data_IF_153140596393
#
_entry.id   IF_153140596393
#
_cell.length_a   1.000
_cell.length_b   1.000
_cell.length_c   1.000
_cell.angle_alpha   90.00
_cell.angle_beta   90.00
_cell.angle_gamma   90.00
#
_symmetry.space_group_name_H-M   'P 1'
#
loop_
_entity.id
_entity.type
_entity.pdbx_description
1 polymer ?
#
# COMPACT_ATOMS: atom_id res chain seq x y z
N UNK A 1 19.36 -4.67 -5.63
CA UNK A 1 19.77 -6.00 -6.28
C UNK A 1 18.55 -5.76 -7.78
N UNK A 2 17.62 -4.36 -7.50
CA UNK A 2 17.16 -4.30 -8.95
C UNK A 2 18.03 -3.69 -10.26
N UNK A 3 19.09 -2.59 -9.97
CA UNK A 3 19.68 -2.23 -10.58
C UNK A 3 20.64 -3.35 -11.49
N UNK A 4 20.63 -4.10 -11.15
CA UNK A 4 21.47 -5.88 -12.01
C UNK A 4 20.95 -6.13 -13.63
N UNK A 5 19.23 -5.93 -13.25
CA UNK A 5 18.30 -6.76 -15.00
C UNK A 5 17.98 -5.53 -15.63
N UNK A 6 18.10 -4.64 -15.50
CA UNK A 6 18.05 -3.41 -16.72
C UNK A 6 18.60 -3.77 -18.08
N UNK A 7 18.42 -4.25 -19.46
CA UNK A 7 18.41 -3.89 -20.55
C UNK A 7 18.91 -2.89 -20.70
N UNK A 8 20.29 -3.32 -21.54
CA UNK A 8 20.67 -1.82 -22.17
C UNK A 8 20.06 -1.98 -23.22
N UNK A 9 19.11 -0.49 -23.28
CA UNK A 9 18.38 -0.14 -24.66
C UNK A 9 16.97 -0.86 -24.86
N UNK A 10 16.08 -0.35 -24.50
CA UNK A 10 14.96 0.68 -24.89
C UNK A 10 14.08 1.12 -23.78
N UNK A 11 14.36 1.86 -23.20
CA UNK A 11 13.74 2.74 -22.33
C UNK A 11 13.88 4.26 -22.92
N UNK A 12 13.30 5.26 -22.99
CA UNK A 12 13.78 6.73 -23.52
C UNK A 12 14.24 7.48 -22.67
N UNK A 13 15.42 7.12 -22.89
CA UNK A 13 16.61 8.01 -22.20
C UNK A 13 15.43 9.28 -21.87
N UNK A 14 14.93 9.46 -20.85
CA UNK A 14 14.61 11.18 -20.21
C UNK A 14 16.33 11.83 -19.58
N UNK A 15 16.22 12.84 -20.32
CA UNK A 15 17.57 13.68 -20.62
C UNK A 15 16.70 14.36 -18.66
N UNK A 16 17.27 13.74 -18.02
CA UNK A 16 17.32 14.24 -16.78
C UNK A 16 17.84 15.47 -16.16
N UNK A 17 17.41 16.75 -16.44
CA UNK A 17 17.49 17.95 -16.11
C UNK A 17 16.95 17.80 -14.55
N UNK A 18 18.16 18.63 -13.71
CA UNK A 18 18.08 18.16 -12.48
C UNK A 18 17.55 19.14 -11.90
N UNK A 19 15.86 19.34 -12.57
CA UNK A 19 14.68 19.76 -11.51
C UNK A 19 14.21 18.12 -11.04
N UNK A 20 14.04 18.44 -9.83
CA UNK A 20 13.23 17.86 -8.92
C UNK A 20 11.66 17.37 -9.29
N UNK A 21 11.50 16.92 -10.19
CA UNK A 21 10.10 16.75 -10.86
C UNK A 21 9.37 15.59 -9.58
N UNK A 22 8.86 16.14 -8.71
CA UNK A 22 7.93 15.00 -8.03
C UNK A 22 7.12 14.92 -8.84
N UNK A 23 6.53 13.66 -9.31
CA UNK A 23 5.90 12.94 -10.11
C UNK A 23 4.88 12.88 -9.17
N UNK A 24 3.58 13.38 -9.60
CA UNK A 24 2.49 12.82 -8.60
C UNK A 24 2.14 11.14 -9.02
N UNK A 25 1.12 10.93 -7.85
CA UNK A 25 1.03 9.57 -7.72
C UNK A 25 0.12 9.30 -9.24
N UNK A 26 -0.63 9.64 -9.75
CA UNK A 26 -1.73 9.83 -10.58
C UNK A 26 -0.31 9.66 -12.34
N UNK A 27 0.85 10.30 -12.07
CA UNK A 27 1.23 10.24 -13.57
C UNK A 27 2.62 8.82 -13.14
N UNK A 28 2.91 8.39 -11.64
CA UNK A 28 3.45 7.34 -11.51
C UNK A 28 2.87 6.21 -11.70
N UNK A 29 1.65 5.92 -11.30
CA UNK A 29 0.82 4.74 -11.97
C UNK A 29 0.52 4.91 -13.28
N UNK A 30 0.00 5.82 -13.95
CA UNK A 30 0.28 5.98 -15.68
C UNK A 30 1.41 4.73 -16.16
N UNK A 31 2.65 5.39 -15.82
CA UNK A 31 4.07 4.90 -16.11
C UNK A 31 3.72 3.19 -15.64
N UNK A 32 3.71 2.71 -14.41
CA UNK A 32 3.45 1.65 -13.96
C UNK A 32 2.70 0.73 -13.89
N UNK A 33 1.51 1.39 -14.53
CA UNK A 33 0.53 0.32 -14.89
C UNK A 33 0.61 -0.72 -15.59
N UNK A 34 1.41 -0.46 -16.77
CA UNK A 34 1.31 -1.87 -17.57
C UNK A 34 2.07 -3.03 -17.26
N UNK A 35 3.09 -2.79 -16.07
CA UNK A 35 4.27 -3.59 -15.63
C UNK A 35 3.25 -4.29 -14.65
N UNK A 36 2.11 -3.96 -13.60
CA UNK A 36 1.26 -3.82 -12.50
C UNK A 36 0.01 -4.98 -13.84
N UNK A 37 -0.55 -4.33 -14.91
CA UNK A 37 -1.26 -5.19 -15.08
C UNK A 37 -0.86 -6.64 -15.88
N UNK A 38 1.01 -6.81 -16.28
CA UNK A 38 1.22 -7.81 -16.72
C UNK A 38 1.80 -9.08 -15.03
N UNK A 39 1.81 -8.50 -13.93
CA UNK A 39 1.42 -9.32 -12.74
C UNK A 39 0.39 -9.74 -12.38
N UNK A 40 -0.74 -9.32 -12.74
CA UNK A 40 -2.30 -9.45 -12.60
C UNK A 40 -2.94 -10.34 -13.51
N UNK A 41 -2.61 -10.16 -14.73
CA UNK A 41 -2.37 -11.50 -16.01
C UNK A 41 -2.03 -12.44 -15.33
N UNK A 42 -0.92 -12.39 -14.91
CA UNK A 42 -0.25 -14.28 -14.50
C UNK A 42 -0.35 -14.41 -13.41
N UNK A 43 -1.49 -13.92 -12.55
CA UNK A 43 -2.51 -14.63 -11.24
C UNK A 43 -2.11 -14.06 -9.98
N UNK A 44 -1.32 -13.36 -10.42
CA UNK A 44 -0.93 -12.23 -9.24
C UNK A 44 -2.09 -11.59 -8.50
N UNK A 45 -2.80 -11.71 -7.29
CA UNK A 45 -3.71 -11.23 -7.17
C UNK A 45 -4.07 -9.51 -6.42
N UNK A 46 -3.14 -9.23 -6.16
CA UNK A 46 -2.52 -7.93 -5.02
C UNK A 46 -1.10 -7.72 -5.74
N UNK A 47 -1.15 -6.47 -6.30
CA UNK A 47 0.32 -6.12 -6.52
C UNK A 47 0.27 -4.48 -5.67
N UNK A 48 1.62 -4.73 -4.61
CA UNK A 48 1.59 -3.45 -3.51
C UNK A 48 2.85 -2.94 -4.50
N UNK A 49 3.05 -0.97 -4.48
CA UNK A 49 4.07 -0.73 -5.44
C UNK A 49 4.44 0.22 -4.14
N UNK A 50 5.75 0.23 -3.43
CA UNK A 50 6.01 1.09 -2.92
C UNK A 50 6.25 1.69 -3.38
N UNK A 51 6.26 3.42 -3.49
CA UNK A 51 6.79 4.31 -4.11
C UNK A 51 7.37 5.59 -3.27
N UNK A 52 8.12 4.84 -2.04
CA UNK A 52 9.35 6.02 -0.93
C UNK A 52 8.42 6.76 -0.76
N UNK A 53 8.57 8.49 -0.72
CA UNK A 53 8.13 9.62 -0.12
C UNK A 53 6.75 9.52 -0.94
N UNK A 54 6.03 9.31 -2.07
CA UNK A 54 4.98 8.87 -2.48
C UNK A 54 3.81 7.93 -2.19
N UNK A 55 4.43 7.50 -0.80
CA UNK A 55 3.39 6.07 -0.23
C UNK A 55 3.62 5.03 -1.23
N UNK A 56 2.27 4.03 -1.34
CA UNK A 56 2.24 2.69 -2.02
C UNK A 56 1.00 2.75 -2.72
N UNK A 57 1.18 2.73 -3.95
CA UNK A 57 -0.17 2.13 -4.82
C UNK A 57 -0.81 0.42 -4.46
N UNK A 58 -1.68 0.19 -4.02
CA UNK A 58 -2.89 -1.41 -3.91
C UNK A 58 -3.52 -1.49 -5.46
N UNK A 59 -3.16 -2.40 -6.05
CA UNK A 59 -3.60 -2.78 -6.96
C UNK A 59 -3.72 -3.92 -7.21
N UNK A 60 -5.32 -4.78 -7.60
CA UNK A 60 -5.64 -5.92 -7.80
C UNK A 60 -6.67 -6.09 -8.73
N UNK A 61 -6.69 -6.95 -9.25
CA UNK A 61 -7.74 -7.80 -10.62
C UNK A 61 -9.21 -7.75 -10.05
N UNK A 62 -10.31 -6.82 -10.36
CA UNK A 62 -11.83 -6.52 -10.40
C UNK A 62 -11.44 -6.15 -8.52
N UNK A 63 -13.08 -5.51 -8.28
CA UNK A 63 -13.34 -4.71 -7.17
C UNK A 63 -13.13 -5.31 -6.00
N UNK A 64 -12.79 -4.56 -4.71
CA UNK A 64 -12.30 -4.74 -3.13
C UNK A 64 -12.96 -5.63 -2.86
N UNK A 65 -14.17 -6.92 -3.30
CA UNK A 65 -14.36 -7.89 -3.07
C UNK A 65 -13.75 -9.26 -2.59
N UNK A 66 -12.59 -9.40 -3.12
CA UNK A 66 -11.15 -9.92 -2.68
C UNK A 66 -11.18 -9.53 -1.53
N UNK A 67 -11.21 -8.37 -0.79
CA UNK A 67 -9.73 -7.96 0.52
C UNK A 67 -11.19 -8.28 1.91
N UNK A 68 -12.00 -8.68 1.63
CA UNK A 68 -12.55 -9.77 2.98
C UNK A 68 -12.09 -10.73 3.19
N UNK A 69 -10.83 -10.59 3.79
CA UNK A 69 -10.20 -12.17 4.77
C UNK A 69 -11.12 -12.63 5.19
N UNK A 70 -11.56 -13.82 4.99
CA UNK A 70 -12.99 -14.98 5.45
C UNK A 70 -12.60 -14.70 7.03
N UNK A 71 -13.64 -13.91 7.39
CA UNK A 71 -13.86 -13.51 9.45
C UNK A 71 -14.32 -15.49 9.74
N UNK A 72 -14.03 -16.36 9.04
CA UNK A 72 -14.77 -17.44 9.43
C UNK A 72 -14.46 -18.59 10.22
N UNK A 73 -13.13 -18.51 11.00
CA UNK A 73 -12.38 -18.89 11.90
C UNK A 73 -11.39 -18.36 12.83
N UNK A 74 -11.83 -17.43 13.01
CA UNK A 74 -10.74 -17.33 14.55
C UNK A 74 -11.61 -17.28 15.85
N UNK A 75 -12.13 -18.39 16.27
CA UNK A 75 -12.45 -18.28 18.08
C UNK A 75 -11.30 -17.95 18.72
N UNK A 76 -11.38 -16.79 19.38
CA UNK A 76 -10.66 -16.25 20.33
C UNK A 76 -8.97 -16.05 20.66
N UNK A 77 -8.69 -14.96 19.60
CA UNK A 77 -7.51 -14.39 19.98
C UNK A 77 -8.06 -13.35 20.97
N UNK A 78 -7.81 -13.01 21.51
CA UNK A 78 -8.00 -11.34 22.41
C UNK A 78 -7.32 -10.66 21.57
N UNK A 79 -8.74 -9.91 20.71
CA UNK A 79 -8.15 -8.74 20.18
C UNK A 79 -7.35 -7.89 20.82
N UNK A 80 -6.26 -7.40 20.10
CA UNK A 80 -5.37 -6.35 21.04
C UNK A 80 -6.06 -5.27 21.28
N UNK A 81 -5.91 -4.33 22.28
CA UNK A 81 -6.66 -3.15 22.06
C UNK A 81 -6.38 -2.09 21.27
N UNK A 82 -5.14 -2.63 20.60
CA UNK A 82 -4.77 -1.70 19.45
C UNK A 82 -5.66 -2.04 18.34
N UNK A 83 -6.27 -2.69 18.13
CA UNK A 83 -6.98 -3.10 16.77
C UNK A 83 -8.58 -2.41 17.07
N UNK A 84 -9.03 -2.21 18.01
CA UNK A 84 -9.93 -1.60 18.38
C UNK A 84 -9.56 0.15 18.04
N UNK A 85 -8.99 0.54 18.82
CA UNK A 85 -8.19 1.87 18.71
C UNK A 85 -8.07 2.18 17.21
N UNK A 86 -7.58 1.74 16.01
CA UNK A 86 -7.19 1.96 14.86
C UNK A 86 -8.38 1.75 14.10
N UNK A 87 -9.34 1.26 13.83
CA UNK A 87 -10.41 1.52 13.18
C UNK A 87 -11.79 0.70 14.18
N UNK A 88 -12.27 1.54 14.66
CA UNK A 88 -13.72 1.96 14.76
C UNK A 88 -14.44 2.54 13.56
N UNK A 89 -13.41 3.11 12.45
CA UNK A 89 -13.82 3.28 10.91
C UNK A 89 -14.43 2.45 10.25
N UNK A 90 -15.66 2.87 9.45
CA UNK A 90 -16.41 1.72 8.31
C UNK A 90 -15.96 1.48 7.10
N UNK A 91 -15.42 0.42 6.77
CA UNK A 91 -14.41 -0.11 5.54
C UNK A 91 -15.42 0.14 4.42
N UNK A 92 -16.74 1.22 4.55
CA UNK A 92 -17.90 0.96 3.47
C UNK A 92 -17.45 2.23 2.27
N UNK A 93 -16.36 3.21 2.28
CA UNK A 93 -16.59 4.11 1.71
C UNK A 93 -15.48 3.20 0.37
N UNK A 94 -14.57 2.42 0.75
CA UNK A 94 -14.37 1.25 -0.71
C UNK A 94 -15.16 0.71 -1.21
N UNK A 95 -16.05 -0.42 -0.28
CA UNK A 95 -16.83 -1.71 -0.62
C UNK A 95 -18.05 -1.26 -1.96
N UNK A 96 -18.41 0.00 -1.65
CA UNK A 96 -19.48 0.18 -2.48
C UNK A 96 -19.01 0.36 -4.46
N UNK A 97 -17.66 0.83 -4.41
CA UNK A 97 -17.27 0.40 -5.60
C UNK A 97 -17.07 -0.91 -6.49
N UNK A 98 -17.41 -1.98 -5.97
CA UNK A 98 -16.64 -3.02 -5.86
C UNK A 98 -18.25 -3.79 -5.97
N UNK A 99 -19.33 -3.22 -6.01
CA UNK A 99 -20.83 -4.24 -6.42
C UNK A 99 -20.84 -4.71 -7.38
N UNK A 100 -20.47 -3.89 -8.36
CA UNK A 100 -20.66 -3.83 -9.99
C UNK A 100 -19.25 -4.72 -10.61
N UNK A 101 -18.13 -5.28 -9.82
CA UNK A 101 -17.09 -5.61 -10.55
C UNK A 101 -17.08 -7.35 -10.35
N UNK A 102 -18.27 -8.14 -10.68
CA UNK A 102 -17.73 -9.49 -11.38
C UNK A 102 -16.76 -9.95 -12.52
N UNK A 103 -16.37 -8.68 -13.01
CA UNK A 103 -15.82 -8.64 -13.79
C UNK A 103 -14.15 -8.58 -13.96
N UNK A 104 -13.68 -9.92 -14.31
CA UNK A 104 -12.42 -10.01 -13.97
C UNK A 104 -11.28 -8.91 -15.23
N UNK A 105 -11.96 -8.29 -15.66
CA UNK A 105 -11.08 -7.62 -16.86
C UNK A 105 -11.11 -5.96 -16.26
N UNK A 106 -11.07 -5.69 -14.48
CA UNK A 106 -11.10 -4.51 -14.28
C UNK A 106 -9.46 -4.34 -13.51
N UNK A 107 -9.09 -3.14 -13.36
CA UNK A 107 -8.20 -3.04 -12.86
C UNK A 107 -8.91 -2.02 -11.66
N UNK A 108 -8.42 -2.06 -10.30
CA UNK A 108 -8.60 -1.31 -8.97
C UNK A 108 -7.31 -1.12 -8.76
N UNK A 109 -7.37 0.11 -8.30
CA UNK A 109 -5.89 0.90 -7.90
C UNK A 109 -6.25 1.74 -7.22
N UNK A 110 -5.48 2.06 -5.68
CA UNK A 110 -5.16 2.87 -4.95
C UNK A 110 -3.98 3.18 -4.20
N UNK A 111 -3.79 4.87 -4.33
CA UNK A 111 -3.04 5.45 -3.96
C UNK A 111 -3.29 5.68 -2.19
N UNK A 112 -2.17 5.57 -1.34
CA UNK A 112 -2.33 5.75 0.04
C UNK A 112 -0.69 6.84 0.48
N UNK A 113 -0.97 7.45 0.94
CA UNK A 113 0.02 8.44 1.03
C UNK A 113 1.04 8.35 1.86
N UNK A 114 2.25 8.42 1.52
CA UNK A 114 3.23 8.30 2.99
C UNK A 114 3.02 9.53 3.97
N UNK A 115 3.57 9.66 5.02
CA UNK A 115 3.70 10.63 5.77
C UNK A 115 4.82 11.31 5.70
N UNK A 116 4.93 12.78 6.13
CA UNK A 116 6.02 13.56 5.77
C UNK A 116 7.30 12.81 6.91
N UNK A 117 8.09 12.87 6.95
CA UNK A 117 9.36 11.98 7.63
C UNK A 117 10.18 13.01 8.04
N UNK A 118 11.10 12.99 8.76
CA UNK A 118 12.28 13.57 9.69
C UNK A 118 13.19 12.61 9.32
N UNK A 119 13.81 11.95 8.17
CA UNK A 119 14.66 10.70 7.44
C UNK A 119 15.76 10.67 8.87
N UNK A 120 16.27 9.85 9.42
CA UNK A 120 17.72 9.15 10.05
C UNK A 120 18.29 7.91 8.97
N UNK A 121 17.34 7.14 8.55
CA UNK A 121 18.14 6.45 7.79
C UNK A 121 16.66 5.43 6.69
N UNK A 122 16.87 5.31 5.63
CA UNK A 122 15.98 4.56 5.03
C UNK A 122 15.94 2.63 5.04
N UNK A 123 17.16 2.56 5.26
CA UNK A 123 17.22 0.77 5.06
C UNK A 123 16.13 -0.01 6.28
N UNK A 124 15.35 -0.97 5.77
CA UNK A 124 14.59 -1.48 7.05
C UNK A 124 13.26 -0.58 6.51
N UNK A 125 12.79 0.14 5.84
CA UNK A 125 11.40 0.95 5.49
C UNK A 125 10.75 -0.08 4.49
N UNK A 126 10.80 -0.67 4.05
CA UNK A 126 10.62 -1.52 2.76
C UNK A 126 10.34 -2.98 3.76
N UNK A 127 10.80 -3.10 4.79
CA UNK A 127 11.07 -4.66 5.22
C UNK A 127 9.75 -4.32 6.69
N UNK A 128 9.33 -3.00 7.16
CA UNK A 128 9.18 -2.82 8.23
C UNK A 128 7.46 -2.55 7.79
N UNK A 129 7.46 -1.94 6.77
CA UNK A 129 6.39 -2.00 6.04
C UNK A 129 5.63 -3.13 5.81
N UNK A 130 6.20 -4.23 4.99
CA UNK A 130 6.07 -5.73 4.86
C UNK A 130 5.26 -6.20 6.27
N UNK A 131 5.99 -5.96 7.31
CA UNK A 131 6.02 -6.55 8.51
C UNK A 131 4.59 -5.85 9.39
N UNK A 132 4.57 -5.21 9.45
CA UNK A 132 3.08 -3.84 9.47
C UNK A 132 2.14 -4.28 8.90
N UNK A 133 1.52 -4.85 7.54
CA UNK A 133 1.07 -4.99 6.63
C UNK A 133 0.78 -6.51 7.38
N UNK A 134 1.52 -7.17 7.14
CA UNK A 134 1.28 -8.94 7.88
C UNK A 134 1.12 -8.84 8.90
N UNK A 135 1.10 -8.32 10.21
CA UNK A 135 1.05 -7.88 11.68
C UNK A 135 -0.30 -7.59 11.58
N UNK A 136 -0.68 -6.57 11.32
CA UNK A 136 -2.42 -6.55 10.81
C UNK A 136 -3.20 -7.22 9.94
N UNK A 137 -2.96 -8.15 9.10
CA UNK A 137 -3.80 -9.11 8.33
C UNK A 137 -3.90 -9.74 9.46
N UNK A 138 -2.43 -10.13 9.77
CA UNK A 138 -3.17 -11.48 11.24
C UNK A 138 -3.96 -11.42 12.20
N UNK A 139 -3.62 -9.94 12.51
CA UNK A 139 -4.90 -9.48 13.89
C UNK A 139 -6.37 -9.14 13.13
N UNK A 140 -6.60 -9.61 11.61
CA UNK A 140 -7.81 -9.81 10.95
C UNK A 140 -8.30 -8.32 10.33
N UNK A 141 -7.40 -7.28 10.22
CA UNK A 141 -7.21 -5.99 9.79
C UNK A 141 -7.96 -6.20 8.19
N UNK A 142 -8.45 -5.44 7.05
CA UNK A 142 -8.69 -5.70 5.68
C UNK A 142 -7.00 -4.71 5.11
N UNK A 143 -7.24 -5.38 3.88
CA UNK A 143 -5.42 -5.03 3.20
C UNK A 143 -5.42 -3.71 3.15
N UNK A 144 -6.92 -2.64 3.32
CA UNK A 144 -6.20 -1.35 3.21
C UNK A 144 -5.67 -0.51 4.91
N UNK A 145 -6.89 -0.93 5.50
CA UNK A 145 -6.35 -1.28 6.73
C UNK A 145 -5.20 -1.52 7.34
N UNK A 146 -4.27 -2.74 6.90
CA UNK A 146 -3.15 -2.82 7.11
C UNK A 146 -1.92 -2.49 6.61
N UNK A 147 -2.22 -1.78 4.87
CA UNK A 147 -1.27 -1.35 4.48
C UNK A 147 -1.56 0.23 4.89
N UNK A 148 -2.22 1.11 5.49
CA UNK A 148 -2.11 2.28 6.43
C UNK A 148 -1.46 2.06 7.35
N UNK A 149 -1.55 0.71 8.09
CA UNK A 149 -0.67 0.30 9.22
C UNK A 149 0.66 0.30 9.20
N UNK A 150 1.12 -0.66 7.63
CA UNK A 150 2.40 -0.68 7.29
C UNK A 150 3.59 0.62 7.02
N UNK A 151 2.26 1.66 6.45
CA UNK A 151 2.80 3.01 5.92
C UNK A 151 3.47 3.99 6.70
N UNK A 152 2.33 3.31 8.32
CA UNK A 152 2.75 4.36 9.56
C UNK A 152 4.00 3.82 10.21
N UNK A 153 4.15 2.78 9.98
CA UNK A 153 5.26 1.68 10.65
C UNK A 153 6.72 1.80 9.97
N UNK A 154 6.47 2.16 8.59
CA UNK A 154 7.21 2.22 7.81
C UNK A 154 8.49 4.00 7.73
N UNK A 155 7.03 5.03 8.34
CA UNK A 155 7.55 6.46 8.55
C UNK A 155 8.28 6.33 10.10
N UNK A 156 7.94 5.10 11.10
CA UNK A 156 8.51 5.60 12.13
C UNK A 156 9.87 4.94 12.47
N UNK A 157 9.99 3.53 10.75
CA UNK A 157 11.39 3.08 10.98
C UNK A 157 12.29 3.93 10.59
N UNK A 158 11.78 5.25 8.89
CA UNK A 158 12.49 6.33 8.36
C UNK A 158 13.19 7.56 9.98
N UNK A 159 12.12 7.43 10.58
CA UNK A 159 12.63 8.34 11.59
C UNK A 159 13.54 7.85 12.58
N UNK A 160 14.25 6.46 12.61
CA UNK A 160 14.87 6.09 13.49
C UNK A 160 16.38 5.53 12.89
N UNK A 161 17.14 5.63 13.63
CA UNK A 161 18.85 4.93 13.77
C UNK A 161 18.54 3.60 12.76
N UNK A 162 17.78 2.93 13.58
CA UNK A 162 17.49 1.38 13.62
C UNK A 162 16.53 0.76 12.41
N UNK A 163 17.35 -0.51 11.61
CA UNK A 163 16.48 -0.95 10.57
C UNK A 163 14.81 -1.51 11.07
N UNK A 164 15.09 -2.12 12.15
CA UNK A 164 13.46 -2.13 13.07
C UNK A 164 13.19 -1.94 14.05
N UNK A 165 12.74 -0.52 14.47
CA UNK A 165 13.41 0.15 15.68
C UNK A 165 11.95 -0.33 16.52
N UNK A 166 11.94 0.05 18.16
CA UNK A 166 10.65 0.06 19.08
C UNK A 166 9.53 0.68 18.79
N UNK A 167 7.95 0.21 18.75
CA UNK A 167 7.19 0.90 18.01
C UNK A 167 6.18 1.83 19.45
N UNK A 168 5.84 2.84 19.23
CA UNK A 168 5.11 3.44 19.48
C UNK A 168 3.49 2.84 19.21
N UNK A 169 2.92 2.26 19.90
CA UNK A 169 1.49 1.84 19.31
C UNK A 169 0.43 2.74 19.32
N UNK A 170 0.28 3.93 19.98
CA UNK A 170 -0.66 5.21 19.61
C UNK A 170 -0.19 5.41 18.36
N UNK A 171 1.21 6.48 18.66
CA UNK A 171 1.51 7.12 17.27
C UNK A 171 1.30 6.19 16.06
N UNK A 172 1.84 4.74 16.23
CA UNK A 172 1.27 4.04 14.73
C UNK A 172 -0.17 4.09 14.38
N UNK A 173 -0.96 3.71 15.73
CA UNK A 173 -2.53 3.80 15.50
C UNK A 173 -3.27 5.19 14.69
N UNK A 174 -2.68 6.59 15.46
CA UNK A 174 -2.67 7.68 14.86
C UNK A 174 -2.46 8.23 13.63
N UNK A 175 -1.55 8.03 13.15
CA UNK A 175 -0.93 7.62 12.00
C UNK A 175 -1.33 6.76 10.64
N UNK A 176 -1.90 5.68 11.09
CA UNK A 176 -2.34 4.52 10.48
C UNK A 176 -3.69 5.11 10.14
N UNK A 177 -4.34 5.97 10.86
CA UNK A 177 -5.35 6.56 10.69
C UNK A 177 -5.93 7.41 9.62
N UNK A 178 -4.81 8.31 10.14
CA UNK A 178 -5.03 9.82 9.06
C UNK A 178 -4.25 8.95 8.05
N UNK A 179 -3.59 8.41 7.36
CA UNK A 179 -3.25 7.59 5.88
C UNK A 179 -4.01 7.00 5.20
N UNK A 180 -5.16 6.10 6.14
CA UNK A 180 -6.33 5.30 5.74
C UNK A 180 -7.22 6.34 5.35
N UNK A 181 -7.63 7.60 5.65
CA UNK A 181 -8.40 8.74 5.55
C UNK A 181 -8.18 9.38 4.42
N UNK A 182 -6.64 9.37 4.41
CA UNK A 182 -6.46 10.22 3.17
C UNK A 182 -5.85 9.33 1.92
N UNK A 183 -6.13 8.10 1.69
CA UNK A 183 -6.13 6.90 0.63
C UNK A 183 -7.01 7.50 -0.65
N UNK A 184 -6.78 7.37 -1.74
CA UNK A 184 -7.92 7.73 -2.79
C UNK A 184 -7.41 6.72 -3.98
N UNK A 185 -8.85 6.67 -4.48
CA UNK A 185 -8.94 5.78 -5.56
C UNK A 185 -8.35 6.37 -7.16
N UNK A 186 -7.26 5.76 -7.39
CA UNK A 186 -6.63 6.34 -8.65
C UNK A 186 -7.18 5.49 -10.22
N UNK A 187 -7.81 4.19 -10.14
CA UNK A 187 -8.45 3.67 -11.14
C UNK A 187 -9.40 2.64 -10.44
N UNK A 188 -10.69 2.90 -11.40
CA UNK A 188 -11.44 1.34 -11.16
C UNK A 188 -12.10 1.69 -12.80
N UNK A 189 -11.40 0.79 -13.85
CA UNK A 189 -11.51 0.79 -15.27
C UNK A 189 -11.16 -0.82 -15.91
N UNK A 190 -11.10 -0.62 -17.04
CA UNK A 190 -10.71 -1.62 -17.83
C UNK A 190 -9.30 -2.09 -17.83
N UNK A 191 -8.75 -3.09 -17.82
CA UNK A 191 -7.28 -3.15 -17.53
C UNK A 191 -6.39 -2.46 -18.85
N UNK A 192 -7.38 -2.31 -19.87
CA UNK A 192 -6.58 -1.91 -21.29
C UNK A 192 -5.93 -0.39 -20.84
#
# INVERSE_FOLDING_TARGET
>A
MANELSPENTIPSIHMNESKKDFSPEILFKFLKPAICVLLEKGIKVVLVTLGPNGVLVCSRGGVGLWKISQKSQKSFPRGQIINSIFSCPTRVFLDLGKSANDSSYLFALHIPALPATVQKLTGAGDCLVGGILSSISAGLDLIQATSVGVAVARATVESEENVPSFNLQKIADDARWVYSAARVLCHGPMQ
#
